data_IF_471808561964
#
_entry.id   IF_471808561964
#
_cell.length_a   1.000
_cell.length_b   1.000
_cell.length_c   1.000
_cell.angle_alpha   90.00
_cell.angle_beta   90.00
_cell.angle_gamma   90.00
#
_symmetry.space_group_name_H-M   'P 1'
#
loop_
_entity.id
_entity.type
_entity.pdbx_description
1 polymer ?
#
# COMPACT_ATOMS: atom_id res chain seq x y z
N UNK A 1 -2.77 14.88 -7.87
CA UNK A 1 -1.11 14.57 -7.48
C UNK A 1 -0.39 15.25 -9.10
N UNK A 2 -0.10 14.65 -9.92
CA UNK A 2 0.21 15.28 -11.16
C UNK A 2 0.16 16.43 -11.40
N UNK A 3 -1.95 17.23 -11.87
CA UNK A 3 -2.01 18.37 -11.77
C UNK A 3 -1.13 19.28 -10.60
N UNK A 4 -0.82 18.99 -9.51
CA UNK A 4 -0.19 19.47 -8.24
C UNK A 4 0.75 20.05 -7.76
N UNK A 5 2.03 19.10 -9.16
CA UNK A 5 3.25 19.57 -9.19
C UNK A 5 3.77 18.28 -8.00
N UNK A 6 2.86 17.06 -7.46
CA UNK A 6 3.34 16.28 -6.39
C UNK A 6 4.25 15.43 -7.29
N UNK A 7 4.98 14.94 -7.56
CA UNK A 7 5.68 13.89 -7.95
C UNK A 7 5.87 12.37 -6.98
N UNK A 8 5.74 11.86 -7.39
CA UNK A 8 6.37 10.59 -6.41
C UNK A 8 8.52 10.86 -6.42
N UNK A 9 8.49 10.33 -4.81
CA UNK A 9 9.93 10.89 -4.92
C UNK A 9 10.69 9.51 -4.91
N UNK A 10 12.04 9.85 -5.37
CA UNK A 10 13.18 9.06 -5.75
C UNK A 10 13.91 8.74 -5.04
N UNK A 11 13.76 8.64 -3.69
CA UNK A 11 14.44 8.69 -2.27
C UNK A 11 13.54 8.64 -1.49
N UNK A 12 13.59 7.13 -0.77
CA UNK A 12 12.67 6.82 0.64
C UNK A 12 13.24 7.57 1.93
N UNK A 13 14.31 7.91 1.64
CA UNK A 13 15.20 8.70 3.26
C UNK A 13 14.04 9.35 4.15
N UNK A 14 14.06 9.39 5.27
CA UNK A 14 12.88 10.59 5.51
C UNK A 14 11.63 10.16 5.87
N UNK A 15 10.78 9.14 4.68
CA UNK A 15 9.75 9.51 4.51
C UNK A 15 8.83 8.47 5.68
N UNK A 16 9.65 7.77 6.18
CA UNK A 16 8.74 7.01 7.25
C UNK A 16 8.36 8.07 8.53
N UNK A 17 9.18 9.31 8.83
CA UNK A 17 9.11 9.90 9.45
C UNK A 17 7.42 10.81 9.75
N UNK A 18 6.98 10.51 8.53
CA UNK A 18 5.41 11.57 8.38
C UNK A 18 4.85 10.55 8.53
N UNK A 19 4.61 8.94 8.47
CA UNK A 19 3.52 8.12 8.91
C UNK A 19 3.83 7.55 10.04
N UNK A 20 3.27 8.31 10.58
CA UNK A 20 2.64 8.03 12.04
C UNK A 20 1.61 7.60 12.77
N UNK A 21 0.73 7.38 11.47
CA UNK A 21 -0.51 6.43 12.21
C UNK A 21 -0.04 5.07 12.18
N UNK A 22 -1.63 4.20 13.20
CA UNK A 22 -1.33 2.90 13.34
C UNK A 22 -1.70 2.00 12.06
N UNK A 23 -2.52 2.94 11.19
CA UNK A 23 -3.22 2.71 10.07
C UNK A 23 -2.14 2.27 9.15
N UNK A 24 -1.38 3.54 8.97
CA UNK A 24 -0.39 3.70 7.62
C UNK A 24 0.58 2.86 8.61
N UNK A 25 1.14 2.54 9.78
CA UNK A 25 2.03 1.56 9.73
C UNK A 25 1.92 -0.46 9.90
N UNK A 26 0.55 -0.47 9.89
CA UNK A 26 -0.46 -1.53 9.62
C UNK A 26 0.16 -1.70 8.16
N UNK A 27 -0.39 -0.95 7.40
CA UNK A 27 -0.15 -1.45 5.91
C UNK A 27 1.24 -1.56 5.49
N UNK A 28 2.53 -0.72 5.98
CA UNK A 28 4.12 -0.51 6.23
C UNK A 28 4.09 -2.17 6.30
N UNK A 29 3.96 -2.61 7.36
CA UNK A 29 3.57 -4.18 7.90
C UNK A 29 2.71 -5.40 7.24
N UNK A 30 2.46 -5.02 6.38
CA UNK A 30 1.80 -5.65 5.24
C UNK A 30 2.98 -5.44 4.35
N UNK A 31 3.24 -4.45 3.77
CA UNK A 31 4.61 -4.72 2.51
C UNK A 31 5.25 -5.40 2.86
N UNK A 32 6.12 -5.17 3.79
CA UNK A 32 7.24 -5.86 4.65
C UNK A 32 6.94 -6.87 4.57
N UNK A 33 5.75 -7.81 5.09
CA UNK A 33 5.43 -9.52 5.26
C UNK A 33 5.47 -10.02 3.67
N UNK A 34 4.97 -9.22 2.30
CA UNK A 34 5.36 -9.70 1.23
C UNK A 34 5.78 -11.45 0.74
N UNK A 35 7.41 -10.59 1.31
CA UNK A 35 8.17 -11.62 0.43
C UNK A 35 8.47 -13.03 1.44
N UNK A 36 8.22 -12.47 2.72
CA UNK A 36 8.32 -13.43 3.53
C UNK A 36 7.07 -14.70 3.59
N UNK A 37 5.78 -13.77 3.01
CA UNK A 37 4.57 -14.93 2.91
C UNK A 37 4.87 -15.66 1.69
N UNK A 38 5.67 -15.37 0.46
CA UNK A 38 5.99 -15.82 -0.88
C UNK A 38 7.00 -17.05 -0.23
N UNK A 39 8.29 -17.09 0.04
CA UNK A 39 8.79 -18.10 0.32
C UNK A 39 8.08 -18.92 1.37
N UNK A 40 7.01 -18.50 2.55
CA UNK A 40 6.43 -19.94 3.05
C UNK A 40 5.62 -20.78 2.21
N UNK A 41 4.95 -19.70 1.42
CA UNK A 41 3.62 -20.32 0.09
C UNK A 41 4.31 -21.26 -0.77
N UNK A 42 5.67 -21.07 -1.05
CA UNK A 42 6.28 -21.77 -1.94
C UNK A 42 7.00 -23.38 -1.24
N UNK A 43 7.23 -23.27 0.12
CA UNK A 43 7.90 -23.95 0.71
C UNK A 43 6.21 -25.16 1.14
N UNK A 44 5.18 -24.66 1.46
CA UNK A 44 4.04 -24.86 1.92
C UNK A 44 3.34 -25.94 0.68
N UNK A 45 3.38 -24.92 -0.18
CA UNK A 45 2.48 -25.24 -1.20
C UNK A 45 1.26 -24.78 -1.15
N UNK A 46 0.77 -23.63 -0.67
CA UNK A 46 -0.07 -23.11 -0.05
C UNK A 46 -0.61 -21.93 -0.73
N UNK A 47 -1.24 -22.20 -1.99
CA UNK A 47 -1.18 -20.95 -2.55
C UNK A 47 -2.57 -19.87 -2.63
N UNK A 48 -3.61 -20.79 -1.66
CA UNK A 48 -4.24 -19.79 -1.15
C UNK A 48 -3.94 -18.97 -0.21
N UNK A 49 -3.13 -18.66 0.42
CA UNK A 49 -2.63 -17.84 1.43
C UNK A 49 -2.52 -16.37 1.05
N UNK A 50 -1.82 -16.55 -0.46
CA UNK A 50 -1.67 -14.99 -1.37
C UNK A 50 -3.40 -15.00 -1.40
N UNK A 51 -4.01 -15.53 -2.24
CA UNK A 51 -5.20 -14.66 -1.92
C UNK A 51 -5.90 -14.15 -0.74
N UNK A 52 -5.96 -14.72 0.79
CA UNK A 52 -6.18 -14.09 1.43
C UNK A 52 -5.34 -12.41 2.32
N UNK A 53 -4.50 -12.97 2.00
CA UNK A 53 -3.00 -11.83 1.86
C UNK A 53 -3.23 -10.97 1.28
N UNK A 54 -3.52 -11.18 0.13
CA UNK A 54 -3.85 -9.63 -0.96
C UNK A 54 -5.36 -9.12 -0.73
N UNK A 55 -6.50 -10.05 -0.38
CA UNK A 55 -7.63 -9.38 0.21
C UNK A 55 -7.60 -8.59 1.49
N UNK A 56 -6.74 -8.98 2.46
CA UNK A 56 -6.75 -8.47 4.04
C UNK A 56 -6.08 -7.32 3.67
N UNK A 57 -5.13 -7.00 2.82
CA UNK A 57 -4.15 -6.23 2.46
C UNK A 57 -5.07 -4.92 1.96
N UNK A 58 -6.09 -5.55 -0.04
CA UNK A 58 -7.08 -4.41 -0.33
C UNK A 58 -8.29 -4.18 0.40
N UNK A 59 -8.38 -4.57 1.48
CA UNK A 59 -9.61 -4.32 2.68
C UNK A 59 -9.29 -3.34 3.70
N UNK A 60 -7.74 -3.91 4.16
CA UNK A 60 -6.90 -2.51 5.41
C UNK A 60 -6.77 -1.44 4.18
N UNK A 61 -6.08 -1.29 2.97
CA UNK A 61 -5.89 -0.10 2.36
C UNK A 61 -7.13 0.31 2.16
N UNK A 62 -8.80 -0.10 1.64
CA UNK A 62 -9.93 0.08 1.74
C UNK A 62 -10.41 0.74 2.58
N UNK A 63 -10.20 0.38 3.84
CA UNK A 63 -10.65 1.15 5.69
C UNK A 63 -9.60 2.37 5.58
N UNK A 64 -8.80 2.28 4.98
CA UNK A 64 -7.25 3.58 5.98
C UNK A 64 -7.82 4.62 4.73
N UNK A 65 -8.69 4.33 3.42
CA UNK A 65 -8.68 4.82 2.34
C UNK A 65 -10.03 5.87 3.14
N UNK A 66 -11.06 5.17 3.10
CA UNK A 66 -12.15 5.52 3.58
C UNK A 66 -12.57 6.40 4.74
N UNK A 67 -11.71 6.41 5.90
CA UNK A 67 -11.44 7.22 6.67
C UNK A 67 -10.77 8.44 6.43
N UNK A 68 -9.95 8.49 5.57
CA UNK A 68 -9.93 9.76 4.88
C UNK A 68 -10.87 11.01 4.37
N UNK A 69 -11.75 9.88 4.48
CA UNK A 69 -13.35 11.20 3.65
C UNK A 69 -13.96 11.56 5.07
N UNK A 70 -13.77 11.54 5.84
CA UNK A 70 -14.16 11.75 7.33
C UNK A 70 -13.39 12.45 7.97
N UNK A 71 -12.25 12.09 7.98
CA UNK A 71 -11.06 12.78 9.17
C UNK A 71 -9.64 13.27 7.69
N UNK A 72 -9.69 14.78 8.09
CA UNK A 72 -8.45 15.20 7.34
C UNK A 72 -6.91 14.21 7.33
N UNK A 73 -7.04 13.88 8.73
CA UNK A 73 -6.18 13.19 9.60
C UNK A 73 -5.00 11.78 8.49
N UNK A 74 -6.32 11.39 8.35
CA UNK A 74 -6.35 10.34 7.57
C UNK A 74 -6.32 10.83 5.87
N UNK A 75 -6.60 11.65 5.44
CA UNK A 75 -5.95 12.30 3.89
C UNK A 75 -4.64 11.82 3.15
N UNK A 76 -5.00 11.13 1.90
CA UNK A 76 -3.31 10.59 1.67
C UNK A 76 -3.16 12.58 0.72
N UNK A 77 -4.18 12.89 0.39
CA UNK A 77 -3.43 14.34 -0.22
C UNK A 77 -3.69 15.29 1.14
N UNK A 78 -2.65 15.86 1.50
CA UNK A 78 -3.02 16.88 2.80
C UNK A 78 -2.27 17.91 2.19
N UNK A 79 -2.62 19.36 3.22
CA UNK A 79 -2.00 20.66 2.84
C UNK A 79 -0.09 20.54 2.89
N UNK A 80 0.12 19.27 3.78
CA UNK A 80 1.46 19.52 4.01
C UNK A 80 2.21 18.44 3.06
N UNK A 81 2.86 19.07 2.24
CA UNK A 81 3.91 18.18 1.21
C UNK A 81 4.56 17.37 1.44
N UNK A 82 5.12 17.39 2.39
CA UNK A 82 5.76 16.03 2.64
C UNK A 82 5.11 15.16 3.20
N UNK A 83 4.22 15.49 3.71
CA UNK A 83 3.19 14.06 4.32
C UNK A 83 2.29 13.61 3.33
N UNK A 84 1.98 14.07 2.23
CA UNK A 84 1.46 14.12 1.02
C UNK A 84 2.34 12.89 0.31
N UNK A 85 3.49 12.95 -0.17
CA UNK A 85 4.42 12.53 -0.28
C UNK A 85 4.86 11.07 0.10
N UNK A 86 4.84 11.11 1.41
CA UNK A 86 4.97 9.86 2.15
C UNK A 86 3.88 9.09 1.75
N UNK A 87 2.74 9.65 2.24
CA UNK A 87 1.46 8.51 1.99
C UNK A 87 1.04 7.89 0.26
N UNK A 88 1.53 8.91 -0.32
CA UNK A 88 1.64 8.67 -1.88
C UNK A 88 2.54 7.60 -2.42
N UNK A 89 4.04 7.34 -1.36
CA UNK A 89 4.86 6.16 -1.66
C UNK A 89 4.21 5.39 -0.87
N UNK A 90 3.43 5.06 -0.02
CA UNK A 90 2.58 4.03 0.76
C UNK A 90 1.90 3.30 -0.18
N UNK A 91 0.68 4.30 -0.72
CA UNK A 91 -0.39 3.53 -1.68
C UNK A 91 0.72 3.22 -2.82
N UNK A 92 1.69 3.96 -3.32
CA UNK A 92 2.14 3.08 -4.79
C UNK A 92 2.81 1.72 -4.19
N UNK A 93 3.53 1.71 -3.46
CA UNK A 93 3.92 0.63 -2.38
C UNK A 93 2.56 -0.47 -2.26
N UNK A 94 1.64 -0.21 -1.61
CA UNK A 94 0.37 -0.84 -1.93
C UNK A 94 0.32 -1.75 -3.71
N UNK A 95 -0.13 -0.83 -4.48
CA UNK A 95 -0.21 -1.30 -5.76
C UNK A 95 0.48 -1.94 -6.20
N UNK A 96 2.16 -1.15 -5.52
CA UNK A 96 2.78 -2.66 -5.99
C UNK A 96 3.03 -4.09 -5.80
N UNK A 97 2.59 -3.94 -4.38
CA UNK A 97 2.19 -5.80 -3.86
C UNK A 97 1.39 -6.07 -4.34
N UNK A 98 -0.26 -5.75 -4.50
CA UNK A 98 -1.47 -5.86 -5.27
C UNK A 98 -1.24 -6.55 -6.94
N UNK A 99 -0.59 -5.60 -7.41
CA UNK A 99 -0.02 -5.87 -9.28
C UNK A 99 1.34 -7.33 -8.83
N UNK A 100 1.80 -7.36 -8.03
CA UNK A 100 2.65 -8.50 -8.47
C UNK A 100 2.16 -9.81 -7.88
N UNK A 101 0.98 -9.66 -6.55
CA UNK A 101 0.22 -10.26 -6.24
C UNK A 101 -1.01 -11.29 -7.04
N UNK A 102 -1.12 -10.39 -7.59
CA UNK A 102 -2.49 -10.52 -8.38
C UNK A 102 -1.75 -11.12 -9.77
N UNK A 103 -0.75 -10.86 -10.24
CA UNK A 103 0.32 -11.59 -11.20
C UNK A 103 0.57 -12.87 -11.29
N UNK A 104 1.35 -12.82 -9.97
CA UNK A 104 1.38 -14.43 -9.57
C UNK A 104 0.11 -15.46 -9.39
N UNK A 105 -1.10 -15.00 -9.25
CA UNK A 105 -2.83 -15.67 -9.54
C UNK A 105 -2.94 -15.69 -11.17
N UNK A 106 -2.32 -15.12 -11.89
CA UNK A 106 -2.93 -15.30 -13.30
C UNK A 106 -3.89 -13.86 -13.72
N UNK A 107 -4.16 -12.96 -12.81
CA UNK A 107 -5.01 -12.41 -12.82
C UNK A 107 -4.70 -10.46 -13.33
N UNK A 108 -5.39 -10.38 -13.63
CA UNK A 108 -4.85 -8.72 -14.31
C UNK A 108 -5.27 -7.65 -13.39
N UNK A 109 -4.51 -6.82 -13.30
CA UNK A 109 -4.61 -5.53 -12.17
C UNK A 109 -4.79 -4.52 -13.32
N UNK A 110 -6.13 -3.91 -13.50
CA UNK A 110 -6.00 -2.81 -14.13
C UNK A 110 -5.64 -1.42 -13.64
N UNK A 111 -5.50 -0.63 -14.32
CA UNK A 111 -5.38 0.43 -13.52
C UNK A 111 -6.23 1.94 -13.61
N UNK A 112 -7.30 1.25 -14.53
CA UNK A 112 -8.62 1.80 -13.96
C UNK A 112 -9.69 0.83 -14.04
N UNK A 113 -10.87 0.73 -13.09
CA UNK A 113 -12.35 -0.11 -13.25
C UNK A 113 -13.88 0.65 -13.14
#
# INVERSE_FOLDING_TARGET
AAGEGIDLPSQIEGLSDHLVLEEEMALIRYIAGFSSLLDEISRSLEPHRLTYYLTDLAASFHKYFNMGSRNHEFRIITESTPLTRARLCLVDGIRVVLANGLDLLGISAPEKM
#
